data_IF_391300776461
#
_entry.id   IF_391300776461
#
_cell.length_a   1.000
_cell.length_b   1.000
_cell.length_c   1.000
_cell.angle_alpha   90.00
_cell.angle_beta   90.00
_cell.angle_gamma   90.00
#
_symmetry.space_group_name_H-M   'P 1'
#
loop_
_entity.id
_entity.type
_entity.pdbx_description
1 polymer ?
#
# COMPACT_ATOMS: atom_id res chain seq x y z
N UNK A 1 -17.84 -17.52 4.12
CA UNK A 1 -17.73 -16.51 4.56
C UNK A 1 -17.61 -15.68 3.51
N UNK A 2 -17.71 -15.74 1.88
CA UNK A 2 -18.08 -15.46 0.79
C UNK A 2 -19.11 -15.73 0.66
N UNK A 3 -19.76 -16.97 0.83
CA UNK A 3 -21.66 -16.50 0.72
C UNK A 3 -22.29 -15.77 1.78
N UNK A 4 -21.97 -15.71 2.66
CA UNK A 4 -22.49 -14.83 3.83
C UNK A 4 -22.65 -13.45 3.53
N UNK A 5 -21.40 -13.27 3.14
CA UNK A 5 -21.16 -11.66 2.48
C UNK A 5 -21.87 -11.46 1.10
N UNK A 6 -21.95 -12.20 0.74
CA UNK A 6 -22.89 -11.97 -0.69
C UNK A 6 -24.48 -12.03 -0.93
N UNK A 7 -24.84 -13.10 0.48
CA UNK A 7 -26.51 -12.70 0.46
C UNK A 7 -26.68 -10.98 1.83
N UNK A 8 -25.78 -10.99 2.70
CA UNK A 8 -25.77 -9.51 3.43
C UNK A 8 -25.76 -8.27 2.10
N UNK A 9 -24.69 -8.66 1.22
CA UNK A 9 -24.69 -7.14 0.35
C UNK A 9 -25.82 -7.67 -0.52
N UNK A 10 -26.27 -8.74 -1.14
CA UNK A 10 -27.88 -8.75 -1.77
C UNK A 10 -28.64 -7.66 -0.75
N UNK A 11 -28.99 -8.28 0.36
CA UNK A 11 -29.76 -7.61 1.35
C UNK A 11 -29.69 -6.33 1.08
N UNK A 12 -28.59 -5.85 1.59
CA UNK A 12 -28.08 -4.29 1.38
C UNK A 12 -28.41 -3.64 -0.14
N UNK A 13 -28.51 -4.50 -1.16
CA UNK A 13 -28.61 -4.01 -2.72
C UNK A 13 -29.62 -4.02 -3.05
N UNK A 14 -30.80 -4.51 -1.90
CA UNK A 14 -32.03 -4.30 -1.96
C UNK A 14 -32.72 -3.25 -0.98
N UNK A 15 -32.03 -2.85 -0.13
CA UNK A 15 -31.92 -1.41 0.68
C UNK A 15 -32.55 -0.31 -0.16
N UNK A 16 -33.35 1.15 0.40
CA UNK A 16 -33.18 1.86 -0.21
C UNK A 16 -32.39 3.01 0.16
N UNK A 17 -31.34 2.58 1.15
CA UNK A 17 -30.25 3.32 1.30
C UNK A 17 -29.56 3.96 -0.15
N UNK A 18 -29.02 4.51 0.31
CA UNK A 18 -28.02 5.59 -0.33
C UNK A 18 -26.65 5.12 0.29
N UNK A 19 -25.17 5.34 -1.24
CA UNK A 19 -24.02 4.92 -0.87
C UNK A 19 -23.87 6.06 0.01
N UNK A 20 -24.15 7.26 0.75
CA UNK A 20 -24.10 8.25 1.10
C UNK A 20 -24.65 8.10 2.57
N UNK A 21 -25.59 7.60 2.57
CA UNK A 21 -26.21 6.94 4.09
C UNK A 21 -25.39 5.82 4.37
N UNK A 22 -24.52 4.98 4.16
CA UNK A 22 -23.84 4.06 4.38
C UNK A 22 -22.58 4.35 4.78
N UNK A 23 -22.07 5.37 4.12
CA UNK A 23 -20.70 6.39 4.05
C UNK A 23 -20.84 6.73 5.52
N UNK A 24 -21.81 7.85 6.05
CA UNK A 24 -22.36 7.91 6.95
C UNK A 24 -22.21 7.46 8.06
N UNK A 25 -23.13 6.57 7.56
CA UNK A 25 -23.24 5.25 9.42
C UNK A 25 -21.79 5.09 9.74
N UNK A 26 -20.60 4.62 8.94
CA UNK A 26 -19.76 4.42 9.21
C UNK A 26 -18.31 5.46 9.33
N UNK A 27 -18.17 6.77 8.77
CA UNK A 27 -17.56 7.73 9.16
C UNK A 27 -18.23 8.55 10.21
N UNK A 28 -19.49 8.67 10.82
CA UNK A 28 -20.33 9.10 11.54
C UNK A 28 -19.87 10.64 11.78
N UNK A 29 -20.01 11.18 10.29
CA UNK A 29 -19.81 12.72 10.00
C UNK A 29 -20.41 12.83 8.52
N UNK A 30 -20.66 14.14 8.35
CA UNK A 30 -21.64 14.83 7.25
C UNK A 30 -20.78 14.59 6.39
N UNK A 31 -19.36 14.22 5.88
CA UNK A 31 -19.04 13.49 4.95
C UNK A 31 -19.17 13.78 3.61
N UNK A 32 -18.89 15.05 2.67
CA UNK A 32 -19.01 15.21 1.04
C UNK A 32 -18.52 13.88 0.84
N UNK A 33 -18.74 13.04 0.06
CA UNK A 33 -18.15 11.90 -0.29
C UNK A 33 -17.06 11.79 -1.62
N UNK A 34 -17.11 13.17 -2.19
CA UNK A 34 -15.83 13.54 -3.13
C UNK A 34 -14.69 13.67 -2.47
N UNK A 35 -14.88 14.21 -1.30
CA UNK A 35 -13.46 14.93 -0.13
C UNK A 35 -13.30 13.76 0.69
N UNK A 36 -14.13 12.67 0.88
CA UNK A 36 -13.87 11.30 1.75
C UNK A 36 -12.87 10.35 0.87
N UNK A 37 -13.35 10.73 -0.87
CA UNK A 37 -12.93 9.64 -1.46
C UNK A 37 -11.54 10.13 -2.24
N UNK A 38 -11.38 11.33 -2.22
CA UNK A 38 -10.40 11.84 -2.41
C UNK A 38 -9.27 11.81 -1.36
N UNK A 39 -9.48 11.87 -0.08
CA UNK A 39 -8.75 11.96 1.15
C UNK A 39 -8.16 10.43 1.14
N UNK A 40 -9.17 9.63 1.08
CA UNK A 40 -8.95 8.00 1.29
C UNK A 40 -8.24 7.76 0.19
N UNK A 41 -8.34 8.01 -1.28
CA UNK A 41 -7.38 7.41 -2.44
C UNK A 41 -6.21 8.13 -1.95
N UNK A 42 -5.71 9.65 -1.74
CA UNK A 42 -4.35 9.76 -1.56
C UNK A 42 -4.14 9.35 -0.09
N UNK A 43 -4.64 8.83 0.73
CA UNK A 43 -4.14 8.18 1.74
C UNK A 43 -3.60 6.64 1.70
N UNK A 44 -4.29 6.20 0.85
CA UNK A 44 -4.17 4.51 -0.19
C UNK A 44 -2.91 4.68 -1.04
N UNK A 45 -2.86 5.93 -2.12
CA UNK A 45 -1.61 6.12 -2.53
C UNK A 45 -0.30 6.25 -1.41
N UNK A 46 -0.33 6.76 -0.74
CA UNK A 46 0.34 7.51 -0.07
C UNK A 46 1.02 6.05 0.88
N UNK A 47 0.14 5.29 1.16
CA UNK A 47 0.32 3.87 2.11
C UNK A 47 1.41 2.96 0.72
N UNK A 48 0.37 3.14 -0.12
CA UNK A 48 0.82 2.12 -1.54
C UNK A 48 2.18 2.49 -1.83
N UNK A 49 2.77 3.83 -2.00
CA UNK A 49 4.15 4.10 -2.46
C UNK A 49 4.98 3.58 -0.59
N UNK A 50 4.48 3.67 0.04
CA UNK A 50 5.67 3.24 1.18
C UNK A 50 5.73 2.26 1.26
N UNK A 51 5.01 1.51 1.22
CA UNK A 51 4.67 -0.03 1.40
C UNK A 51 5.26 -1.08 0.19
N UNK A 52 6.09 -0.28 -0.96
CA UNK A 52 6.29 -1.00 -2.35
C UNK A 52 7.43 -0.15 -3.03
N UNK A 53 7.90 1.10 -1.80
CA UNK A 53 8.86 1.70 -1.94
C UNK A 53 9.99 1.41 -2.52
N UNK A 54 10.69 0.05 -2.12
CA UNK A 54 11.78 -0.60 -2.69
C UNK A 54 11.40 -2.16 -3.95
N UNK A 55 10.32 -2.01 -4.16
CA UNK A 55 9.71 -2.73 -5.31
C UNK A 55 9.99 -2.13 -6.62
N UNK A 56 10.78 -2.28 -7.75
CA UNK A 56 10.23 -2.12 -8.94
C UNK A 56 9.16 -2.04 -9.80
N UNK A 57 9.17 -0.73 -10.36
CA UNK A 57 8.01 -0.44 -10.82
C UNK A 57 7.19 -1.19 -11.53
N UNK A 58 8.09 -1.93 -12.36
CA UNK A 58 7.16 -3.24 -13.02
C UNK A 58 6.45 -4.39 -12.06
N UNK A 59 6.93 -4.10 -11.02
CA UNK A 59 6.35 -5.79 -10.05
C UNK A 59 4.72 -5.07 -9.26
N UNK A 60 5.04 -3.48 -9.24
CA UNK A 60 3.77 -2.90 -8.79
C UNK A 60 3.27 -2.45 -9.41
N UNK A 61 3.37 -2.07 -10.86
CA UNK A 61 2.02 -1.70 -11.78
C UNK A 61 1.41 -2.94 -12.77
N UNK A 62 -0.14 -2.69 -12.86
CA UNK A 62 -0.60 -4.10 -13.47
C UNK A 62 0.09 -4.05 -14.88
N UNK A 63 0.18 -5.23 -15.60
CA UNK A 63 0.39 -5.46 -16.44
C UNK A 63 -0.34 -4.89 -17.82
N UNK A 64 -1.28 -4.75 -18.10
CA UNK A 64 -2.23 -3.41 -18.89
C UNK A 64 -1.72 -2.04 -18.62
N UNK A 65 -1.24 -1.33 -17.59
CA UNK A 65 -0.52 -0.53 -17.64
C UNK A 65 0.57 -0.08 -18.23
N UNK A 66 1.33 -1.35 -18.12
CA UNK A 66 3.55 -1.29 -18.84
C UNK A 66 2.58 -1.99 -20.33
N UNK A 67 1.84 -2.50 -20.87
CA UNK A 67 1.52 -2.70 -21.88
C UNK A 67 1.02 -1.50 -22.66
N UNK A 68 0.15 -0.77 -21.50
CA UNK A 68 -0.28 0.52 -22.00
C UNK A 68 1.16 1.69 -22.72
N UNK A 69 2.05 1.63 -21.44
CA UNK A 69 3.45 2.72 -22.01
C UNK A 69 4.05 1.93 -22.99
N UNK A 70 4.37 0.66 -23.05
CA UNK A 70 4.98 0.01 -24.41
C UNK A 70 4.28 0.51 -25.73
N UNK A 71 3.17 0.48 -25.76
CA UNK A 71 2.06 1.14 -27.23
C UNK A 71 2.17 2.74 -27.41
N UNK A 72 2.57 3.49 -26.06
CA UNK A 72 2.89 4.75 -26.56
C UNK A 72 4.22 5.04 -27.09
N UNK A 73 5.54 4.26 -26.22
CA UNK A 73 6.94 4.32 -26.97
C UNK A 73 7.10 4.60 -28.34
N UNK A 74 6.18 4.40 -29.44
CA UNK A 74 6.25 4.29 -30.78
C UNK A 74 5.24 5.66 -30.93
N UNK A 75 4.45 6.09 -30.42
CA UNK A 75 3.54 7.22 -30.66
C UNK A 75 4.62 8.73 -30.33
N UNK A 76 5.10 8.10 -29.16
CA UNK A 76 5.68 9.59 -28.59
C UNK A 76 7.47 9.41 -29.43
N UNK A 77 8.19 8.55 -30.05
CA UNK A 77 9.52 8.58 -30.78
C UNK A 77 8.86 9.12 -32.04
N UNK A 78 7.68 9.23 -32.68
CA UNK A 78 6.95 10.23 -33.94
C UNK A 78 6.54 11.06 -33.48
N UNK A 79 6.55 11.34 -32.44
CA UNK A 79 5.81 12.93 -32.01
C UNK A 79 6.99 13.93 -31.74
N UNK A 80 8.22 12.82 -31.30
CA UNK A 80 9.11 13.57 -30.92
C UNK A 80 10.01 14.12 -32.13
N UNK A 81 10.23 13.41 -32.80
CA UNK A 81 10.84 13.36 -34.89
C UNK A 81 9.82 14.23 -34.94
N UNK A 82 8.75 14.51 -34.88
CA UNK A 82 8.24 15.58 -35.90
C UNK A 82 8.19 16.95 -35.53
N UNK A 83 7.98 16.79 -34.21
CA UNK A 83 8.32 18.49 -33.69
C UNK A 83 10.08 18.65 -33.50
N UNK A 84 10.57 17.69 -33.57
CA UNK A 84 12.06 17.98 -33.36
C UNK A 84 12.26 18.94 -35.06
N UNK A 85 11.80 18.55 -35.66
CA UNK A 85 12.00 18.93 -36.78
C UNK A 85 11.52 20.28 -37.08
N UNK A 86 10.05 20.35 -36.57
CA UNK A 86 9.92 21.58 -36.82
C UNK A 86 10.22 22.69 -36.13
N UNK A 87 11.03 22.31 -34.73
CA UNK A 87 11.61 22.78 -33.93
C UNK A 87 12.97 23.32 -34.29
N UNK A 88 13.47 22.70 -35.57
CA UNK A 88 14.77 23.27 -35.82
C UNK A 88 14.64 23.76 -37.32
N UNK A 89 13.18 23.83 -37.71
CA UNK A 89 13.49 24.80 -39.20
C UNK A 89 12.41 25.84 -38.92
N UNK A 90 12.15 26.34 -37.43
CA UNK A 90 11.83 27.57 -36.90
C UNK A 90 13.09 28.60 -36.21
N UNK A 91 12.49 29.65 -36.07
CA UNK A 91 13.59 30.98 -35.71
C UNK A 91 13.94 30.37 -34.25
N UNK A 92 13.14 29.86 -33.83
CA UNK A 92 13.66 29.18 -31.94
C UNK A 92 14.71 28.37 -32.65
N UNK A 93 14.60 27.10 -33.27
CA UNK A 93 15.81 26.25 -33.47
C UNK A 93 17.14 26.75 -34.13
N UNK A 94 17.09 27.58 -34.83
CA UNK A 94 17.61 28.25 -35.60
C UNK A 94 18.86 29.69 -34.78
N UNK A 95 18.05 30.23 -33.59
CA UNK A 95 18.44 31.02 -32.84
C UNK A 95 19.12 29.68 -31.67
N UNK A 96 19.00 29.02 -31.44
CA UNK A 96 19.60 27.85 -30.54
C UNK A 96 20.58 27.02 -31.07
N UNK A 97 20.77 26.81 -32.75
CA UNK A 97 22.26 26.50 -33.01
C UNK A 97 23.04 27.36 -33.03
N UNK A 98 22.85 28.96 -33.45
CA UNK A 98 23.24 29.95 -32.96
C UNK A 98 24.41 30.04 -31.54
N UNK A 99 23.45 29.81 -30.77
CA UNK A 99 24.46 29.88 -29.28
C UNK A 99 24.84 28.44 -29.21
N UNK A 100 24.78 27.31 -29.35
CA UNK A 100 25.57 26.38 -29.65
C UNK A 100 27.27 26.60 -30.07
N UNK A 101 26.78 26.74 -31.28
CA UNK A 101 28.14 26.56 -32.20
C UNK A 101 28.79 27.80 -31.44
N UNK A 102 28.22 29.29 -30.88
CA UNK A 102 28.80 30.28 -30.33
C UNK A 102 29.61 29.79 -28.87
N UNK A 103 28.83 29.07 -27.79
CA UNK A 103 29.58 28.60 -27.13
C UNK A 103 31.06 26.96 -27.13
N UNK A 104 30.41 26.28 -28.23
CA UNK A 104 31.21 25.27 -28.71
C UNK A 104 32.70 26.32 -29.00
N UNK A 105 32.89 27.19 -29.67
CA UNK A 105 33.57 28.21 -30.17
C UNK A 105 34.58 28.88 -29.41
N UNK A 106 34.04 29.60 -28.16
CA UNK A 106 34.20 30.05 -26.67
C UNK A 106 35.14 29.17 -26.03
N UNK A 107 35.12 28.24 -26.04
CA UNK A 107 36.16 27.42 -25.45
C UNK A 107 37.03 26.32 -26.18
N UNK A 108 37.11 26.39 -27.21
CA UNK A 108 38.18 25.65 -27.78
C UNK A 108 39.16 26.28 -28.51
N UNK A 109 40.43 26.40 -28.21
CA UNK A 109 41.47 26.96 -28.64
C UNK A 109 41.50 27.45 -29.97
N UNK A 110 42.75 28.87 -29.85
CA UNK A 110 42.78 29.75 -30.93
C UNK A 110 42.30 29.39 -32.66
N UNK A 111 43.24 28.32 -33.38
CA UNK A 111 42.51 27.59 -34.23
C UNK A 111 41.01 27.52 -34.44
N UNK A 112 39.65 27.24 -33.88
CA UNK A 112 38.98 26.76 -33.73
C UNK A 112 38.21 28.40 -34.01
N UNK A 113 38.71 29.27 -32.47
CA UNK A 113 38.18 30.74 -32.87
C UNK A 113 38.27 31.55 -34.38
N UNK A 114 39.36 31.14 -34.62
CA UNK A 114 40.09 31.49 -36.08
C UNK A 114 38.65 31.54 -37.14
N UNK A 115 38.18 29.87 -37.26
CA UNK A 115 37.41 29.32 -38.44
C UNK A 115 36.36 29.72 -38.23
N UNK A 116 35.81 29.92 -36.94
CA UNK A 116 34.15 30.46 -36.62
C UNK A 116 34.35 32.20 -37.07
N UNK A 117 35.41 32.84 -37.17
CA UNK A 117 35.69 34.22 -37.64
C UNK A 117 35.78 34.11 -39.03
N UNK A 118 36.37 33.67 -39.92
CA UNK A 118 36.57 33.38 -41.10
C UNK A 118 35.55 32.63 -42.21
N UNK A 119 35.14 31.58 -41.60
CA UNK A 119 33.94 30.98 -42.12
C UNK A 119 32.24 31.59 -41.29
N UNK A 120 32.54 32.54 -40.43
CA UNK A 120 30.95 33.12 -39.79
C UNK A 120 30.20 31.73 -39.88
N UNK A 121 29.52 32.21 -38.44
CA UNK A 121 28.95 30.91 -37.52
C UNK A 121 27.69 30.73 -38.52
N UNK A 122 27.16 31.67 -39.27
CA UNK A 122 25.42 31.58 -39.77
C UNK A 122 26.14 30.92 -40.84
N UNK A 123 26.63 31.04 -42.05
CA UNK A 123 26.69 29.73 -42.97
C UNK A 123 27.07 28.05 -42.24
N UNK A 124 27.68 27.81 -41.00
CA UNK A 124 27.93 26.76 -40.75
C UNK A 124 26.55 26.38 -40.21
N UNK A 125 25.70 27.21 -39.72
CA UNK A 125 24.27 27.17 -39.30
C UNK A 125 23.63 26.75 -40.52
N UNK A 126 23.20 27.45 -41.50
CA UNK A 126 22.90 26.95 -42.68
C UNK A 126 23.09 25.38 -43.40
N UNK A 127 24.29 25.35 -42.95
CA UNK A 127 24.28 24.07 -43.51
C UNK A 127 24.02 22.99 -42.74
N UNK A 128 24.13 22.94 -41.36
CA UNK A 128 23.92 22.16 -40.22
C UNK A 128 22.60 21.89 -39.68
N UNK A 129 21.27 23.36 -40.08
CA UNK A 129 20.07 23.15 -40.33
C UNK A 129 19.51 21.86 -40.96
N UNK A 130 19.90 21.78 -42.15
CA UNK A 130 19.19 20.73 -42.82
C UNK A 130 19.33 19.53 -42.56
N UNK A 131 20.73 19.62 -42.17
CA UNK A 131 20.81 18.32 -41.33
C UNK A 131 20.55 17.77 -40.29
N UNK A 132 19.79 18.82 -39.47
CA UNK A 132 19.92 18.74 -38.27
C UNK A 132 18.08 18.03 -38.30
N UNK A 133 17.40 18.65 -39.42
CA UNK A 133 15.70 18.25 -39.85
C UNK A 133 15.78 17.02 -40.08
N UNK A 134 17.04 16.79 -41.64
CA UNK A 134 16.90 15.84 -41.78
C UNK A 134 16.79 14.32 -41.27
N UNK A 135 17.97 14.80 -39.99
CA UNK A 135 18.13 13.28 -39.11
C UNK A 135 16.37 13.36 -38.33
N UNK A 136 15.91 14.06 -37.81
CA UNK A 136 14.83 14.19 -37.22
C UNK A 136 13.39 13.69 -38.24
N UNK A 137 13.35 13.77 -39.87
CA UNK A 137 12.66 13.39 -40.79
C UNK A 137 13.18 11.97 -40.97
N UNK A 138 14.23 11.25 -40.84
CA UNK A 138 14.83 10.19 -41.41
C UNK A 138 13.90 9.03 -40.26
N UNK A 139 13.54 7.83 -41.22
CA UNK A 139 12.67 6.88 -40.51
C UNK A 139 13.79 6.18 -40.04
N UNK A 140 15.46 6.07 -39.95
CA UNK A 140 16.18 5.56 -39.41
C UNK A 140 16.57 6.09 -38.02
N UNK A 141 16.42 7.45 -38.29
CA UNK A 141 16.67 8.30 -36.40
C UNK A 141 15.68 8.16 -35.79
N UNK A 142 14.10 7.63 -36.41
CA UNK A 142 13.12 8.01 -35.61
C UNK A 142 13.34 6.58 -35.26
N UNK A 143 13.68 5.11 -35.40
CA UNK A 143 13.77 3.86 -35.57
C UNK A 143 15.12 4.37 -34.08
N UNK A 144 16.04 4.61 -34.00
CA UNK A 144 16.91 4.85 -33.26
C UNK A 144 16.35 6.01 -31.92
N UNK A 145 15.52 6.83 -32.18
CA UNK A 145 14.99 7.08 -31.00
C UNK A 145 13.75 6.64 -30.06
N UNK A 146 13.24 5.52 -31.22
CA UNK A 146 12.48 5.02 -30.69
C UNK A 146 12.71 3.79 -29.54
N UNK A 147 14.04 3.57 -30.01
CA UNK A 147 15.47 2.54 -29.28
C UNK A 147 15.59 3.25 -28.13
N UNK A 148 15.68 4.27 -28.30
CA UNK A 148 16.45 5.17 -26.91
C UNK A 148 15.14 5.43 -25.82
N UNK A 149 14.37 5.59 -26.38
CA UNK A 149 12.80 6.40 -25.54
C UNK A 149 12.23 4.69 -24.89
N UNK A 150 12.65 3.12 -25.99
CA UNK A 150 12.20 2.27 -25.13
C UNK A 150 13.38 1.74 -24.24
N UNK A 151 14.83 2.16 -24.78
CA UNK A 151 15.15 1.82 -23.49
C UNK A 151 15.20 2.27 -21.86
N UNK A 152 15.20 4.06 -22.21
CA UNK A 152 14.64 4.87 -20.68
C UNK A 152 13.25 4.75 -20.72
N UNK A 153 12.20 3.61 -20.59
CA UNK A 153 11.18 3.06 -20.47
C UNK A 153 11.66 1.92 -19.63
N UNK A 154 12.30 0.88 -20.22
CA UNK A 154 12.52 -0.50 -19.19
C UNK A 154 13.44 0.28 -18.35
N UNK A 155 14.08 1.14 -18.56
CA UNK A 155 14.97 1.59 -17.28
C UNK A 155 14.43 2.01 -15.91
N UNK A 156 13.34 2.83 -16.51
CA UNK A 156 12.55 3.69 -15.47
C UNK A 156 11.52 2.09 -14.75
N UNK A 157 11.28 1.31 -15.16
CA UNK A 157 10.44 0.08 -14.96
C UNK A 157 11.44 -0.30 -14.04
N UNK A 158 12.34 -0.80 -14.34
CA UNK A 158 13.39 -1.52 -13.08
C UNK A 158 13.98 -0.51 -12.08
N UNK A 159 13.56 0.62 -11.81
CA UNK A 159 13.63 1.74 -11.18
C UNK A 159 12.95 1.16 -9.79
N UNK A 160 12.95 1.39 -8.41
CA UNK A 160 12.67 1.34 -7.00
C UNK A 160 11.46 2.29 -7.11
N UNK A 161 10.05 2.19 -6.79
CA UNK A 161 9.37 3.38 -6.80
C UNK A 161 9.12 4.35 -5.51
N UNK A 162 10.50 4.26 -4.84
CA UNK A 162 10.67 5.21 -4.26
C UNK A 162 11.23 6.37 -4.74
N UNK A 163 12.19 6.30 -6.20
CA UNK A 163 12.81 7.36 -7.05
C UNK A 163 12.29 8.22 -7.75
N UNK A 164 10.58 7.86 -7.89
CA UNK A 164 9.84 8.57 -8.37
C UNK A 164 8.16 9.54 -7.19
N UNK A 165 8.91 9.32 -5.96
CA UNK A 165 7.84 9.45 -4.77
C UNK A 165 8.25 10.85 -4.80
N UNK A 166 9.07 11.74 -5.00
CA UNK A 166 9.56 12.79 -5.15
C UNK A 166 9.20 13.30 -6.45
N UNK A 167 8.66 12.92 -7.21
CA UNK A 167 7.67 13.62 -8.81
C UNK A 167 6.43 13.16 -9.14
N UNK A 168 5.98 12.18 -8.05
CA UNK A 168 4.52 12.37 -7.77
C UNK A 168 3.84 12.80 -6.85
N UNK A 169 3.28 13.96 -6.70
CA UNK A 169 2.11 14.66 -6.08
C UNK A 169 0.97 13.96 -5.83
N UNK A 170 0.97 13.23 -4.85
CA UNK A 170 -0.18 12.76 -4.05
C UNK A 170 -1.19 13.16 -4.42
N UNK A 171 -1.38 14.41 -4.00
CA UNK A 171 -2.59 15.01 -4.25
C UNK A 171 -3.42 14.88 -5.32
N UNK A 172 -2.41 15.49 -6.37
CA UNK A 172 -3.01 16.00 -7.91
C UNK A 172 -3.21 14.29 -8.44
N UNK A 173 -2.15 13.35 -8.08
CA UNK A 173 -2.59 12.19 -8.43
C UNK A 173 -4.36 11.53 -8.02
N UNK A 174 -4.05 11.64 -6.25
CA UNK A 174 -5.60 11.32 -6.08
C UNK A 174 -6.87 12.18 -6.58
N UNK A 175 -6.80 13.12 -6.74
CA UNK A 175 -8.01 13.89 -7.66
C UNK A 175 -7.91 13.60 -8.88
N UNK A 176 -6.60 13.51 -9.49
CA UNK A 176 -7.04 12.90 -10.76
C UNK A 176 -8.15 11.41 -10.84
N UNK A 177 -7.49 10.62 -10.46
CA UNK A 177 -7.89 9.49 -10.12
C UNK A 177 -9.08 9.67 -9.35
N UNK A 178 -10.04 10.22 -8.91
CA UNK A 178 -11.18 10.21 -8.47
C UNK A 178 -12.10 11.41 -9.51
N UNK A 179 -10.98 12.09 -10.47
CA UNK A 179 -12.19 12.61 -11.74
C UNK A 179 -12.52 11.48 -13.05
N UNK A 180 -10.87 10.49 -12.79
CA UNK A 180 -11.23 8.98 -13.91
C UNK A 180 -12.25 8.06 -13.31
N UNK A 181 -12.36 7.87 -11.98
CA UNK A 181 -13.49 7.23 -11.12
C UNK A 181 -14.79 7.54 -11.21
N UNK A 182 -15.10 9.08 -11.53
CA UNK A 182 -16.11 9.94 -11.58
C UNK A 182 -16.80 9.54 -13.07
N UNK A 183 -15.87 9.59 -13.73
CA UNK A 183 -16.14 9.27 -15.47
C UNK A 183 -16.42 8.18 -15.98
N UNK A 184 -15.76 6.93 -15.39
CA UNK A 184 -15.65 5.51 -15.54
C UNK A 184 -16.52 4.83 -14.91
N UNK A 185 -17.18 5.35 -13.57
CA UNK A 185 -17.88 4.62 -12.86
C UNK A 185 -19.48 5.48 -12.55
N UNK A 186 -20.58 4.89 -13.37
CA UNK A 186 -21.30 5.76 -13.06
C UNK A 186 -22.18 5.80 -11.94
N UNK A 187 -21.72 4.82 -10.43
CA UNK A 187 -21.73 4.87 -9.20
C UNK A 187 -21.34 6.40 -8.50
N UNK A 188 -20.66 7.51 -9.50
CA UNK A 188 -20.38 8.31 -8.91
C UNK A 188 -21.12 9.68 -9.31
N UNK A 189 -22.18 9.34 -10.08
CA UNK A 189 -22.71 10.10 -10.77
C UNK A 189 -24.61 10.02 -9.69
N UNK A 190 -24.70 8.56 -9.28
CA UNK A 190 -26.13 8.29 -8.51
C UNK A 190 -25.74 7.96 -7.19
N UNK A 191 -24.23 8.55 -6.65
CA UNK A 191 -24.54 8.74 -4.99
C UNK A 191 -25.49 8.51 -4.00
N UNK A 192 -26.61 9.18 -4.36
CA UNK A 192 -28.11 9.76 -3.76
C UNK A 192 -29.37 8.94 -4.31
N UNK A 193 -28.67 8.41 -5.48
CA UNK A 193 -29.37 7.43 -5.68
C UNK A 193 -29.82 5.77 -4.87
N UNK A 194 -31.17 5.13 -4.33
CA UNK A 194 -31.08 4.09 -3.43
C UNK A 194 -30.24 2.78 -4.33
N UNK A 195 -29.65 2.10 -3.56
CA UNK A 195 -29.25 0.86 -3.68
C UNK A 195 -30.25 0.24 -5.23
N UNK A 196 -31.18 0.08 -4.88
CA UNK A 196 -32.35 -0.43 -5.60
C UNK A 196 -32.14 -0.16 -6.78
N UNK A 197 -31.93 0.85 -7.40
CA UNK A 197 -32.45 1.54 -8.73
C UNK A 197 -31.57 1.46 -9.85
N UNK A 198 -30.18 1.17 -9.20
CA UNK A 198 -28.77 1.03 -9.91
C UNK A 198 -28.63 -0.66 -9.59
N UNK A 199 -28.49 -1.06 -8.50
CA UNK A 199 -27.95 -2.15 -8.14
C UNK A 199 -28.20 -3.55 -9.25
N UNK A 200 -29.79 -3.47 -9.25
CA UNK A 200 -30.07 -4.98 -10.81
C UNK A 200 -29.36 -4.30 -12.14
N UNK A 201 -28.71 -3.72 -12.36
CA UNK A 201 -27.83 -3.28 -13.80
C UNK A 201 -26.56 -3.95 -13.66
N UNK A 202 -26.11 -4.07 -12.38
CA UNK A 202 -24.91 -4.07 -11.96
C UNK A 202 -24.31 -5.36 -11.03
N UNK A 203 -25.83 -6.35 -10.35
CA UNK A 203 -25.90 -7.05 -9.64
C UNK A 203 -24.86 -8.48 -9.89
N UNK A 204 -25.02 -8.62 -10.98
CA UNK A 204 -24.25 -10.37 -11.71
C UNK A 204 -22.50 -9.57 -11.15
N UNK A 205 -22.33 -8.47 -11.74
CA UNK A 205 -20.76 -8.05 -11.74
C UNK A 205 -20.37 -7.98 -10.39
N UNK A 206 -20.80 -7.44 -9.76
CA UNK A 206 -20.62 -7.05 -7.89
C UNK A 206 -20.88 -7.95 -7.40
N UNK A 207 -21.51 -9.26 -7.31
CA UNK A 207 -21.93 -10.53 -6.43
C UNK A 207 -21.08 -11.47 -7.12
N UNK A 208 -20.74 -11.96 -8.46
CA UNK A 208 -19.84 -12.84 -8.99
C UNK A 208 -18.53 -12.49 -9.47
N UNK A 209 -18.01 -10.94 -9.45
CA UNK A 209 -16.91 -10.83 -9.71
C UNK A 209 -16.35 -9.93 -8.83
N UNK A 210 -16.69 -9.06 -7.91
CA UNK A 210 -15.52 -8.02 -7.44
C UNK A 210 -15.85 -8.65 -5.89
N UNK A 211 -17.03 -8.86 -5.54
CA UNK A 211 -17.25 -9.75 -4.16
C UNK A 211 -16.42 -10.82 -3.92
N UNK A 212 -16.26 -11.89 -4.88
CA UNK A 212 -15.04 -12.93 -4.40
C UNK A 212 -13.49 -12.20 -4.88
N UNK A 213 -13.23 -11.39 -5.80
CA UNK A 213 -11.91 -11.42 -5.73
C UNK A 213 -11.32 -10.14 -4.31
N UNK A 214 -12.48 -8.95 -4.47
CA UNK A 214 -12.18 -8.83 -2.67
C UNK A 214 -11.69 -9.19 -1.63
N UNK A 215 -12.54 -10.80 -1.41
CA UNK A 215 -12.43 -11.21 -0.83
C UNK A 215 -11.33 -12.48 -0.97
N UNK A 216 -10.48 -12.74 -1.88
CA UNK A 216 -9.71 -13.06 -2.27
C UNK A 216 -8.49 -12.54 -1.66
N UNK A 217 -8.47 -11.40 -2.58
CA UNK A 217 -7.20 -10.03 -1.99
C UNK A 217 -7.48 -9.66 -0.78
N UNK A 218 -8.59 -9.75 0.47
CA UNK A 218 -8.50 -9.55 1.65
C UNK A 218 -7.97 -10.77 2.50
N UNK A 219 -8.36 -11.78 2.27
CA UNK A 219 -7.77 -13.39 2.81
C UNK A 219 -6.35 -13.17 2.88
N UNK A 220 -5.73 -13.19 1.36
CA UNK A 220 -4.28 -13.23 1.12
C UNK A 220 -3.68 -11.62 1.87
N UNK A 221 -4.26 -10.52 2.10
CA UNK A 221 -4.05 -9.73 3.07
C UNK A 221 -3.82 -9.90 4.24
N UNK A 222 -4.84 -10.92 4.98
CA UNK A 222 -5.00 -11.30 6.15
C UNK A 222 -4.15 -12.50 6.65
N UNK A 223 -4.32 -13.23 5.77
CA UNK A 223 -3.24 -13.85 5.97
C UNK A 223 -1.32 -13.81 6.28
N UNK A 224 -1.23 -13.03 5.19
CA UNK A 224 0.48 -12.34 5.10
C UNK A 224 0.35 -11.40 5.97
N UNK A 225 -0.29 -10.51 6.58
CA UNK A 225 -0.29 -9.54 8.42
C UNK A 225 -0.77 -10.17 9.38
N UNK A 226 -2.11 -11.62 9.70
CA UNK A 226 -2.15 -12.32 10.28
C UNK A 226 -0.47 -12.54 11.51
N UNK A 227 0.75 -13.24 10.73
CA UNK A 227 1.85 -12.99 11.50
C UNK A 227 2.18 -12.25 12.34
N UNK A 228 2.44 -10.61 11.61
CA UNK A 228 2.73 -9.37 12.23
C UNK A 228 1.57 -8.65 13.08
N UNK A 229 0.52 -9.05 13.45
CA UNK A 229 -0.96 -8.60 14.22
C UNK A 229 -0.68 -9.55 14.80
N UNK A 230 -0.09 -10.56 15.33
CA UNK A 230 0.08 -11.58 15.97
C UNK A 230 1.30 -11.30 16.77
N UNK A 231 2.28 -11.17 16.50
CA UNK A 231 3.14 -10.50 16.89
C UNK A 231 3.00 -9.24 17.61
N UNK A 232 2.51 -8.01 17.10
CA UNK A 232 1.98 -6.81 17.64
C UNK A 232 1.07 -6.58 18.71
N UNK A 233 0.16 -8.09 18.84
CA UNK A 233 -0.80 -8.48 20.08
C UNK A 233 -0.05 -8.95 20.76
N UNK A 234 1.25 -9.08 21.25
CA UNK A 234 1.95 -9.41 22.17
C UNK A 234 1.16 -10.88 23.16
N UNK A 235 0.57 -11.89 22.55
CA UNK A 235 -0.19 -12.92 22.66
C UNK A 235 0.59 -13.43 23.41
N UNK A 236 1.75 -13.68 23.23
CA UNK A 236 2.62 -14.15 24.91
C UNK A 236 2.52 -13.42 25.73
N UNK A 237 2.27 -12.63 26.07
CA UNK A 237 2.13 -11.59 27.19
C UNK A 237 1.05 -11.45 27.81
N UNK A 238 -0.15 -11.89 27.17
CA UNK A 238 -1.59 -12.00 27.47
C UNK A 238 -1.33 -13.57 27.89
N UNK A 239 -0.63 -14.40 27.64
CA UNK A 239 -0.90 -15.60 28.01
C UNK A 239 0.06 -16.21 28.80
N UNK A 240 1.32 -15.39 29.10
CA UNK A 240 2.10 -15.26 30.46
C UNK A 240 1.26 -14.77 31.66
N UNK A 241 0.24 -13.54 31.60
CA UNK A 241 -0.52 -12.95 32.60
C UNK A 241 -1.47 -13.87 32.97
N UNK A 242 -1.76 -14.89 32.38
CA UNK A 242 -3.41 -15.49 32.41
C UNK A 242 -2.36 -17.12 33.26
N UNK A 243 -1.19 -17.13 32.98
CA UNK A 243 -0.68 -18.42 33.50
C UNK A 243 0.11 -18.07 35.07
N UNK A 244 0.84 -16.77 34.86
CA UNK A 244 1.76 -16.27 36.23
C UNK A 244 0.85 -16.44 37.16
N UNK A 245 -0.35 -15.61 36.78
CA UNK A 245 -1.49 -14.96 37.76
C UNK A 245 -2.03 -16.85 38.82
N UNK A 246 -2.05 -17.77 37.66
CA UNK A 246 -2.78 -18.71 38.26
C UNK A 246 -1.59 -19.94 38.85
N UNK A 247 -0.15 -19.63 38.91
CA UNK A 247 0.55 -20.56 39.43
C UNK A 247 1.06 -20.22 40.74
N UNK A 248 0.80 -19.44 41.50
CA UNK A 248 1.84 -18.96 42.84
C UNK A 248 0.01 -19.06 43.88
N UNK A 249 -0.64 -18.13 44.17
CA UNK A 249 -1.44 -18.13 45.15
C UNK A 249 -2.30 -18.89 45.20
N UNK A 250 -2.71 -19.65 44.06
CA UNK A 250 -3.49 -20.78 44.22
C UNK A 250 -2.94 -22.40 44.60
N UNK A 251 -1.87 -22.17 43.97
CA UNK A 251 -1.07 -23.83 44.67
C UNK A 251 -0.71 -23.50 45.96
N UNK A 252 -0.29 -22.30 46.45
CA UNK A 252 0.44 -21.88 47.98
C UNK A 252 -1.16 -21.79 48.69
N UNK A 253 -2.47 -21.39 48.63
CA UNK A 253 -3.58 -21.89 49.27
C UNK A 253 -3.85 -23.54 49.26
N UNK A 254 -3.94 -23.97 47.91
CA UNK A 254 -3.92 -25.78 47.72
C UNK A 254 -3.28 -26.28 48.88
N UNK A 255 -1.91 -26.12 48.57
CA UNK A 255 -0.81 -27.12 49.59
C UNK A 255 -1.19 -26.34 51.39
N UNK A 256 -1.07 -25.12 51.40
CA UNK A 256 -1.71 -24.69 52.78
C UNK A 256 -2.86 -25.41 53.63
N UNK A 257 -3.66 -25.60 52.43
CA UNK A 257 -5.32 -26.13 52.81
C UNK A 257 -5.16 -27.21 52.87
N UNK A 258 -4.58 -28.09 52.12
CA UNK A 258 -4.14 -29.47 52.48
C UNK A 258 -3.35 -30.19 53.97
N UNK A 259 -2.45 -29.17 54.01
CA UNK A 259 -0.79 -29.31 54.98
C UNK A 259 -2.38 -29.08 56.86
N UNK A 260 -2.79 -27.59 56.31
CA UNK A 260 -3.63 -27.38 57.59
C UNK A 260 -4.71 -28.56 58.13
N UNK A 261 -5.47 -29.10 57.09
CA UNK A 261 -6.55 -30.16 57.22
C UNK A 261 -5.56 -31.48 58.10
N UNK A 262 -4.55 -31.82 57.28
CA UNK A 262 -4.03 -32.62 57.89
C UNK A 262 -3.30 -33.01 59.54
N UNK A 263 -3.00 -31.57 59.59
CA UNK A 263 -2.43 -31.29 60.51
C UNK A 263 -3.10 -30.78 61.62
N UNK A 264 -4.47 -30.78 61.31
CA UNK A 264 -5.53 -30.64 62.56
C UNK A 264 -5.78 -31.98 62.72
N UNK A 265 -5.58 -32.75 62.09
CA UNK A 265 -6.16 -34.57 62.54
C UNK A 265 -4.97 -35.07 63.23
N UNK A 266 -3.89 -34.80 63.30
CA UNK A 266 -2.97 -35.25 64.17
C UNK A 266 -2.87 -34.56 65.31
N UNK A 267 -3.21 -33.27 65.46
CA UNK A 267 -3.35 -32.65 66.72
C UNK A 267 -4.80 -33.34 67.46
N UNK A 268 -5.58 -33.65 66.92
CA UNK A 268 -7.03 -34.13 67.83
C UNK A 268 -6.37 -36.28 67.91
N UNK A 269 -5.97 -36.31 67.08
CA UNK A 269 -5.41 -37.79 67.52
C UNK A 269 -4.44 -37.81 68.59
N UNK A 270 -3.65 -37.05 68.40
CA UNK A 270 -2.60 -36.43 69.44
C UNK A 270 -3.04 -36.34 70.77
N UNK A 271 -4.26 -35.74 70.81
CA UNK A 271 -5.03 -35.34 72.09
C UNK A 271 -5.56 -36.23 72.52
N UNK A 272 -6.22 -36.97 71.77
CA UNK A 272 -6.92 -38.10 71.90
C UNK A 272 -5.91 -39.15 72.67
N UNK A 273 -4.79 -39.80 72.22
CA UNK A 273 -3.86 -40.27 72.36
C UNK A 273 -3.50 -40.13 74.00
N UNK A 274 -2.94 -38.73 73.76
CA UNK A 274 -2.30 -38.22 75.28
C UNK A 274 -3.63 -38.39 76.23
N UNK A 275 -4.58 -37.83 75.58
CA UNK A 275 -5.98 -37.85 76.74
C UNK A 275 -5.71 -39.27 77.40
N UNK A 276 -5.90 -40.14 76.28
CA UNK A 276 -6.48 -41.58 76.74
C UNK A 276 -4.83 -42.02 77.75
N UNK A 277 -3.72 -42.43 77.49
CA UNK A 277 -3.29 -42.57 78.07
C UNK A 277 -2.65 -42.01 79.86
N UNK A 278 -2.64 -40.10 79.72
CA UNK A 278 -2.69 -39.64 80.72
C UNK A 278 -3.99 -39.99 81.82
N UNK A 279 -4.97 -40.71 81.52
CA UNK A 279 -6.39 -41.34 81.72
C UNK A 279 -5.63 -42.34 82.60
N UNK A 280 -5.60 -43.32 81.76
CA UNK A 280 -5.07 -45.15 81.87
C UNK A 280 -3.99 -44.42 83.32
N UNK A 281 -2.94 -43.52 83.09
CA UNK A 281 -1.91 -43.39 84.26
C UNK A 281 -2.16 -42.73 85.47
N UNK A 282 -3.12 -41.91 85.15
CA UNK A 282 -3.96 -41.67 86.23
C UNK A 282 -4.63 -42.30 87.04
N UNK A 283 -5.30 -43.58 86.51
CA UNK A 283 -6.37 -44.66 87.01
C UNK A 283 -5.31 -45.30 88.09
N UNK A 284 -3.89 -45.40 86.80
CA UNK A 284 -2.90 -46.46 87.02
C UNK A 284 -2.61 -46.19 88.62
N UNK A 285 -2.22 -44.63 89.15
CA UNK A 285 -1.62 -43.91 89.80
C UNK A 285 -2.23 -44.62 91.60
N UNK A 286 -3.82 -43.73 90.94
CA UNK A 286 -4.81 -43.74 92.20
C UNK A 286 -4.51 -45.00 92.62
N UNK A 287 -4.75 -46.15 91.84
CA UNK A 287 -5.15 -47.37 92.57
C UNK A 287 -3.61 -48.28 93.18
N UNK A 288 -2.23 -47.70 92.50
CA UNK A 288 -1.54 -47.79 93.12
C UNK A 288 -1.13 -47.25 94.35
N UNK A 289 -1.35 -45.98 94.72
CA UNK A 289 -0.99 -44.86 95.85
C UNK A 289 -1.84 -44.88 97.31
N UNK A 290 -3.24 -45.82 96.89
CA UNK A 290 -4.11 -45.99 97.74
C UNK A 290 -3.87 -47.45 98.03
#
# INVERSE_FOLDING_TARGET
>A
MIEWMSHETEKMLHSSSTISDWARTITKQDTNVDLFTEQFVEHKLNQFLKDNSNKPINEVLPESLIKKGDDLVPVLAHKVTEKGADYFRGEEGQRQLHLLLEKFLQGKGSMLNFLGTMFGSDKIIEKLQPEIVRFFEDPSSEAFIKEVIYQEWTNIQTKHLASFRTFIQTDKAASEIVKLLKKEIPLYQNLETPFIEWAPHYKEVIINKWIPGMMEVLQQFLIDRLPTLFDQLQLDEIVREQVDTFSVNRLEEMVLSISRREFKMITYLGAFLGGTVGFIQGIMVVFFTS
#
